data_IF_578515044784
#
_entry.id   IF_578515044784
#
_cell.length_a   1.000
_cell.length_b   1.000
_cell.length_c   1.000
_cell.angle_alpha   90.00
_cell.angle_beta   90.00
_cell.angle_gamma   90.00
#
_symmetry.space_group_name_H-M   'P 1'
#
loop_
_entity.id
_entity.type
_entity.pdbx_description
1 polymer ?
#
# COMPACT_ATOMS: atom_id res chain seq x y z
N UNK A 1 11.39 -3.58 20.95
CA UNK A 1 12.61 -3.89 20.49
C UNK A 1 12.76 -3.37 18.69
N UNK A 2 13.74 -2.27 18.43
CA UNK A 2 14.55 -2.29 17.24
C UNK A 2 16.03 -3.17 17.49
N UNK A 3 15.86 -4.12 16.91
CA UNK A 3 17.13 -5.22 16.94
C UNK A 3 16.78 -6.27 16.23
N UNK A 4 17.73 -6.59 15.06
CA UNK A 4 18.01 -7.61 14.21
C UNK A 4 19.32 -8.12 14.67
N UNK A 5 19.61 -9.65 14.77
CA UNK A 5 20.80 -10.52 15.04
C UNK A 5 21.94 -10.55 13.56
N UNK A 6 21.52 -9.95 12.40
CA UNK A 6 22.15 -9.87 11.34
C UNK A 6 22.87 -8.08 10.83
N UNK A 7 23.92 -7.93 10.26
CA UNK A 7 24.43 -6.46 10.02
C UNK A 7 23.80 -6.27 8.71
N UNK A 8 23.44 -4.93 8.35
CA UNK A 8 22.64 -4.22 7.48
C UNK A 8 21.40 -4.31 7.43
N UNK A 9 20.81 -5.14 8.61
CA UNK A 9 19.25 -5.30 8.27
C UNK A 9 18.46 -4.15 8.06
N UNK A 10 17.29 -3.91 7.92
CA UNK A 10 16.61 -3.15 7.80
C UNK A 10 15.22 -3.15 8.51
N UNK A 11 14.53 -2.37 9.73
CA UNK A 11 13.31 -2.54 10.14
C UNK A 11 12.57 -1.71 9.67
N UNK A 12 10.87 -2.00 8.68
CA UNK A 12 9.80 -1.16 9.10
C UNK A 12 8.63 -1.34 9.97
N UNK A 13 8.86 -0.36 10.36
CA UNK A 13 7.29 -0.52 11.41
C UNK A 13 5.96 -0.05 10.92
N UNK A 14 4.94 -0.16 11.41
CA UNK A 14 3.65 0.84 10.71
C UNK A 14 2.93 -0.43 9.86
N UNK A 15 3.19 -1.22 8.68
CA UNK A 15 2.52 -2.01 8.22
C UNK A 15 0.92 -1.62 7.99
N UNK A 16 0.60 -0.35 7.80
CA UNK A 16 -0.59 0.01 8.11
C UNK A 16 -1.32 -0.16 6.92
N UNK A 17 -2.85 -0.21 7.06
CA UNK A 17 -3.48 -0.42 5.61
C UNK A 17 -4.47 1.53 5.72
N UNK A 18 -5.08 1.80 4.80
CA UNK A 18 -5.10 2.62 4.07
C UNK A 18 -6.34 3.87 5.08
N UNK A 19 -7.41 3.02 6.11
CA UNK A 19 -8.50 3.31 6.60
C UNK A 19 -8.74 2.65 7.63
N UNK A 20 -9.83 3.46 9.04
CA UNK A 20 -9.93 2.66 10.39
C UNK A 20 -10.89 3.87 10.86
N UNK A 21 -12.11 3.12 11.54
CA UNK A 21 -13.04 3.80 12.13
C UNK A 21 -12.29 4.73 13.71
N UNK A 22 -11.52 4.02 14.11
CA UNK A 22 -10.73 5.16 15.27
C UNK A 22 -11.59 4.73 16.17
N UNK A 23 -12.73 3.71 16.25
CA UNK A 23 -13.99 3.61 17.23
C UNK A 23 -13.56 1.66 18.13
N UNK A 24 -13.11 1.95 19.13
CA UNK A 24 -12.61 1.19 19.44
C UNK A 24 -14.17 0.06 20.47
N UNK A 25 -15.16 0.61 20.60
CA UNK A 25 -16.34 0.10 20.67
C UNK A 25 -17.24 -0.26 19.54
N UNK A 26 -16.90 0.01 18.37
CA UNK A 26 -17.60 -0.78 17.47
C UNK A 26 -17.27 -2.06 17.60
N UNK A 27 -18.32 -2.52 16.33
CA UNK A 27 -18.20 -4.46 16.58
C UNK A 27 -16.85 -4.70 15.51
N UNK A 28 -16.23 -4.08 15.12
CA UNK A 28 -15.11 -4.31 14.08
C UNK A 28 -14.21 -3.06 14.03
N UNK A 29 -13.25 -2.28 15.33
CA UNK A 29 -12.68 -1.63 15.69
C UNK A 29 -11.16 -2.00 15.22
N UNK A 30 -11.12 -0.53 14.45
CA UNK A 30 -9.69 -0.17 13.47
C UNK A 30 -9.24 0.96 13.63
N UNK A 31 -8.27 1.19 13.39
CA UNK A 31 -7.21 2.50 13.87
C UNK A 31 -6.83 3.11 12.22
N UNK A 32 -7.01 3.88 12.15
CA UNK A 32 -6.79 4.95 10.60
C UNK A 32 -4.88 5.19 10.79
N UNK A 33 -4.40 5.25 9.20
CA UNK A 33 -2.70 4.98 9.59
C UNK A 33 -2.23 5.83 10.30
N UNK A 34 -2.78 7.04 10.38
CA UNK A 34 -2.26 8.11 10.89
C UNK A 34 -2.61 8.42 12.79
N UNK A 35 -3.80 7.92 13.18
CA UNK A 35 -4.45 7.66 14.24
C UNK A 35 -3.35 6.55 15.24
N UNK A 36 -2.87 5.45 14.65
CA UNK A 36 -2.30 4.51 14.81
C UNK A 36 -0.39 5.35 14.71
N UNK A 37 -0.35 5.52 13.68
CA UNK A 37 1.35 6.45 14.18
C UNK A 37 1.22 7.41 15.40
N UNK A 38 0.49 8.07 15.52
CA UNK A 38 0.83 8.78 17.25
C UNK A 38 0.42 8.13 18.40
N UNK A 39 -0.48 6.83 18.31
CA UNK A 39 -1.00 6.37 19.15
C UNK A 39 1.14 5.53 19.51
N UNK A 40 1.42 4.74 18.30
CA UNK A 40 2.59 3.82 18.37
C UNK A 40 3.66 4.94 19.00
N UNK A 41 3.62 6.17 19.09
CA UNK A 41 4.90 7.26 19.05
C UNK A 41 4.57 7.84 20.96
N UNK A 42 3.26 7.88 21.00
CA UNK A 42 2.92 7.82 22.81
C UNK A 42 3.18 6.50 22.94
N UNK A 43 3.19 5.56 22.78
CA UNK A 43 3.23 4.45 23.57
C UNK A 43 4.72 3.96 23.23
N UNK A 44 5.70 4.90 23.14
CA UNK A 44 7.21 4.27 23.09
C UNK A 44 7.77 3.88 21.76
N UNK A 45 7.09 4.04 20.67
CA UNK A 45 7.81 4.08 19.44
C UNK A 45 8.99 4.52 19.46
N UNK A 46 9.86 4.39 18.97
CA UNK A 46 10.92 5.64 18.63
C UNK A 46 11.91 5.41 17.61
N UNK A 47 12.54 4.35 17.35
CA UNK A 47 13.74 3.78 16.16
C UNK A 47 12.44 3.02 15.11
N UNK A 48 13.19 3.02 13.85
CA UNK A 48 12.75 1.91 13.08
C UNK A 48 13.78 2.69 11.60
N UNK A 49 14.20 1.74 10.37
CA UNK A 49 14.75 2.15 9.37
C UNK A 49 14.24 2.53 8.35
N UNK A 50 12.53 2.41 8.30
CA UNK A 50 11.18 2.60 7.80
C UNK A 50 10.28 2.74 7.63
N UNK A 51 9.01 3.40 7.47
CA UNK A 51 7.90 3.62 8.12
C UNK A 51 6.99 2.80 6.96
N UNK A 52 6.01 1.77 7.22
CA UNK A 52 5.73 0.47 5.88
C UNK A 52 4.36 0.87 6.13
N UNK A 53 3.56 1.15 4.87
CA UNK A 53 2.18 1.51 4.48
C UNK A 53 1.38 1.25 2.95
N UNK A 54 0.30 0.50 3.43
CA UNK A 54 -0.49 -0.01 2.25
C UNK A 54 -1.24 0.49 1.76
N UNK A 55 -1.33 1.65 1.07
CA UNK A 55 -1.99 2.69 0.34
C UNK A 55 -3.09 2.41 -0.59
N UNK A 56 -4.19 1.65 -0.02
CA UNK A 56 -4.69 0.89 -1.05
C UNK A 56 -6.27 1.62 -1.78
N UNK A 57 -6.08 1.80 -2.71
CA UNK A 57 -7.91 2.12 -3.05
C UNK A 57 -8.79 1.26 -2.45
N UNK A 58 -10.06 1.98 -2.41
CA UNK A 58 -11.58 2.01 -1.69
C UNK A 58 -12.40 1.66 -2.19
N UNK A 59 -12.39 1.90 -3.80
CA UNK A 59 -13.61 1.77 -4.66
C UNK A 59 -13.01 1.21 -6.12
N UNK A 60 -13.66 0.70 -7.11
CA UNK A 60 -13.41 0.36 -8.09
C UNK A 60 -12.66 1.99 -9.51
N UNK A 61 -13.74 3.04 -8.91
CA UNK A 61 -13.49 4.02 -9.53
C UNK A 61 -12.26 4.82 -9.27
N UNK A 62 -11.78 4.31 -7.95
CA UNK A 62 -10.48 5.27 -7.32
C UNK A 62 -9.12 4.87 -8.46
N UNK A 63 -8.99 6.25 -9.11
CA UNK A 63 -7.49 5.80 -9.23
C UNK A 63 -6.63 5.56 -8.18
N UNK A 64 -4.97 5.67 -8.88
CA UNK A 64 -3.72 5.56 -8.10
C UNK A 64 -3.58 7.18 -7.33
N UNK A 65 -4.23 8.25 -8.17
CA UNK A 65 -4.16 9.43 -7.92
C UNK A 65 -5.29 9.90 -7.17
N UNK A 66 -6.30 9.32 -7.15
CA UNK A 66 -7.47 9.58 -6.29
C UNK A 66 -7.04 9.95 -5.06
N UNK A 67 -7.82 11.78 -4.44
CA UNK A 67 -7.26 11.87 -2.94
C UNK A 67 -8.47 10.85 -2.36
N UNK A 68 -8.32 10.64 -1.08
CA UNK A 68 -9.41 9.68 -0.32
C UNK A 68 -10.50 10.68 0.71
N UNK A 69 -11.54 10.71 1.16
CA UNK A 69 -12.21 11.11 1.91
C UNK A 69 -11.82 10.81 3.33
N UNK A 70 -12.14 11.69 4.20
CA UNK A 70 -11.76 11.42 5.52
C UNK A 70 -10.47 11.43 5.86
N UNK A 71 -10.50 10.97 7.14
CA UNK A 71 -8.84 10.24 7.44
C UNK A 71 -8.23 9.02 7.15
N UNK A 72 -8.23 9.43 6.03
CA UNK A 72 -7.78 7.60 4.73
C UNK A 72 -6.62 8.22 4.43
N UNK A 73 -5.62 7.09 3.85
CA UNK A 73 -4.38 7.54 3.15
C UNK A 73 -4.14 6.53 2.32
N UNK A 74 -4.42 7.23 0.90
CA UNK A 74 -4.27 6.10 -0.16
C UNK A 74 -2.95 6.40 -1.15
N UNK A 75 -2.76 6.43 -2.11
CA UNK A 75 -1.17 6.35 -2.69
C UNK A 75 -1.61 7.94 -3.37
N UNK A 76 -2.80 8.66 -3.82
CA UNK A 76 -3.23 9.81 -4.35
C UNK A 76 -2.35 11.35 -3.29
N UNK A 77 -3.02 10.63 -1.71
CA UNK A 77 -2.37 11.58 -0.73
C UNK A 77 -1.09 10.75 0.47
N UNK A 78 -0.38 10.35 -0.58
CA UNK A 78 0.41 9.34 0.38
C UNK A 78 1.61 10.23 1.22
N UNK A 79 1.58 12.01 0.61
CA UNK A 79 2.32 12.93 1.33
C UNK A 79 2.01 13.30 2.89
N UNK A 80 1.02 13.20 3.19
CA UNK A 80 -0.10 13.07 4.01
C UNK A 80 0.76 12.07 5.27
N UNK A 81 0.32 10.83 4.83
CA UNK A 81 1.48 10.22 6.01
C UNK A 81 3.13 10.61 6.17
N UNK A 82 3.94 11.03 5.09
CA UNK A 82 5.24 11.51 4.59
C UNK A 82 5.27 12.16 5.62
N UNK A 83 4.64 13.23 5.62
CA UNK A 83 4.11 14.61 6.89
C UNK A 83 4.49 14.39 8.20
N UNK A 84 3.52 13.49 8.40
CA UNK A 84 3.32 12.85 10.03
C UNK A 84 4.46 12.03 9.50
N UNK A 85 5.29 11.16 9.53
CA UNK A 85 5.88 10.52 9.78
C UNK A 85 7.26 11.13 10.11
N UNK A 86 7.77 12.01 8.94
CA UNK A 86 8.57 13.15 9.94
C UNK A 86 8.79 13.82 10.60
N UNK A 87 7.23 14.45 11.03
CA UNK A 87 6.99 14.66 12.64
C UNK A 87 7.70 14.05 13.54
N UNK A 88 7.06 12.48 13.59
CA UNK A 88 7.28 12.19 14.82
C UNK A 88 8.61 11.36 14.34
N UNK A 89 9.39 11.04 13.24
CA UNK A 89 10.50 10.04 13.84
C UNK A 89 11.27 10.87 13.08
N UNK A 90 11.54 11.71 12.59
CA UNK A 90 12.13 12.43 11.65
C UNK A 90 12.49 11.56 10.20
N UNK A 91 13.36 12.13 9.20
CA UNK A 91 12.92 12.04 7.46
C UNK A 91 13.46 10.32 8.12
N UNK A 92 11.77 9.63 7.10
CA UNK A 92 12.56 8.18 7.13
C UNK A 92 12.00 7.72 5.84
N UNK A 93 12.53 6.56 4.98
CA UNK A 93 12.32 6.33 4.00
C UNK A 93 10.45 5.68 4.46
N UNK A 94 9.58 5.58 3.28
CA UNK A 94 8.79 4.96 3.21
C UNK A 94 9.18 3.62 2.56
N UNK A 95 8.18 2.51 2.91
CA UNK A 95 8.38 1.42 2.60
C UNK A 95 6.44 1.34 1.39
N UNK A 96 6.06 1.16 0.50
CA UNK A 96 5.05 0.43 0.39
C UNK A 96 5.18 -1.11 -0.11
N UNK A 97 4.91 -1.94 1.31
CA UNK A 97 5.06 -3.25 0.96
C UNK A 97 4.34 -3.88 0.11
N UNK A 98 3.23 -3.52 0.18
CA UNK A 98 2.30 -3.74 -0.76
C UNK A 98 1.28 -3.08 -1.22
N UNK A 99 0.69 -2.74 -2.48
CA UNK A 99 -0.38 -2.29 -3.05
C UNK A 99 -0.65 -2.84 -4.92
N UNK A 100 -1.78 -2.83 -5.27
CA UNK A 100 -2.88 -3.20 -6.40
C UNK A 100 -3.52 -3.33 -6.41
N UNK A 101 -3.71 -3.73 -7.88
CA UNK A 101 -5.99 -3.35 -8.55
C UNK A 101 -6.01 -4.59 -8.72
N UNK A 102 -6.73 -5.14 -8.06
CA UNK A 102 -7.57 -6.36 -8.03
C UNK A 102 -8.61 -6.44 -9.77
N UNK A 103 -8.57 -7.57 -10.07
CA UNK A 103 -9.64 -7.70 -11.19
C UNK A 103 -10.47 -8.87 -11.04
N UNK A 104 -11.23 -9.10 -12.01
CA UNK A 104 -12.41 -9.95 -12.12
C UNK A 104 -11.46 -11.34 -11.72
N UNK A 105 -12.32 -12.46 -11.09
CA UNK A 105 -13.32 -12.71 -10.64
C UNK A 105 -14.24 -11.54 -9.60
N UNK A 106 -13.13 -10.94 -8.69
CA UNK A 106 -13.56 -10.43 -7.71
C UNK A 106 -14.68 -9.54 -7.93
N UNK A 107 -15.46 -9.37 -6.85
CA UNK A 107 -16.89 -8.34 -6.93
C UNK A 107 -16.89 -7.17 -6.60
N UNK A 108 -16.25 -6.69 -5.86
CA UNK A 108 -16.57 -5.68 -5.32
C UNK A 108 -15.41 -4.29 -5.62
N UNK A 109 -14.19 -5.01 -5.89
CA UNK A 109 -12.92 -3.91 -6.24
C UNK A 109 -12.31 -4.23 -7.12
N UNK A 110 -12.98 -5.06 -8.11
CA UNK A 110 -12.87 -5.62 -9.60
C UNK A 110 -12.52 -3.93 -10.37
N UNK A 111 -11.68 -3.90 -10.95
CA UNK A 111 -11.45 -2.54 -12.15
C UNK A 111 -10.90 -3.95 -13.60
N UNK A 112 -11.58 -3.19 -14.83
CA UNK A 112 -10.68 -3.90 -16.20
C UNK A 112 -9.12 -4.32 -16.22
N UNK A 113 -9.06 -5.41 -16.88
CA UNK A 113 -7.50 -5.76 -17.19
C UNK A 113 -6.24 -4.42 -17.64
N UNK A 114 -7.16 -3.51 -18.64
CA UNK A 114 -6.69 -2.63 -18.84
C UNK A 114 -6.52 -1.52 -18.10
N UNK A 115 -7.37 -1.21 -16.98
CA UNK A 115 -7.49 -0.26 -16.36
C UNK A 115 -6.50 -0.66 -15.52
N UNK A 116 -6.16 -2.25 -14.63
CA UNK A 116 -5.31 -2.35 -13.95
C UNK A 116 -3.77 -2.20 -14.68
N UNK A 117 -3.49 -2.50 -15.92
CA UNK A 117 -2.18 -2.34 -16.36
C UNK A 117 -1.67 -0.65 -16.44
N UNK A 118 -2.91 0.75 -16.77
CA UNK A 118 -2.82 1.89 -16.55
C UNK A 118 -2.28 2.21 -15.31
N UNK A 119 -3.18 1.94 -14.23
CA UNK A 119 -3.03 2.19 -12.35
C UNK A 119 -1.54 1.27 -12.53
N UNK A 120 -0.87 0.26 -12.77
CA UNK A 120 0.06 -0.25 -12.31
C UNK A 120 1.15 1.11 -12.59
N UNK A 121 1.20 1.17 -14.22
CA UNK A 121 2.10 2.53 -14.66
C UNK A 121 2.15 3.86 -13.78
N UNK A 122 0.83 4.57 -13.44
CA UNK A 122 0.57 5.42 -12.93
C UNK A 122 1.29 5.77 -11.86
N UNK A 123 0.74 4.67 -10.51
CA UNK A 123 1.04 4.12 -9.31
C UNK A 123 2.77 4.60 -9.49
N UNK A 124 2.99 3.71 -10.28
CA UNK A 124 4.88 3.29 -10.01
C UNK A 124 5.21 5.00 -10.41
N UNK A 125 4.72 5.45 -11.17
CA UNK A 125 5.01 7.03 -12.05
C UNK A 125 4.91 7.78 -10.51
N UNK A 126 4.27 7.62 -9.68
CA UNK A 126 3.77 8.84 -8.69
C UNK A 126 4.96 8.46 -7.47
N UNK A 127 5.08 7.11 -6.87
CA UNK A 127 6.10 6.77 -6.23
C UNK A 127 7.35 7.05 -6.44
N UNK A 128 7.90 6.87 -7.91
CA UNK A 128 9.36 7.22 -8.40
C UNK A 128 8.96 8.95 -8.14
N UNK A 129 7.87 10.13 -8.01
CA UNK A 129 7.98 11.20 -8.08
C UNK A 129 8.15 11.50 -6.52
N UNK A 130 8.24 10.69 -5.29
CA UNK A 130 7.93 10.91 -3.81
C UNK A 130 9.28 10.65 -3.73
N UNK A 131 10.22 11.25 -3.50
CA UNK A 131 11.74 11.15 -3.22
C UNK A 131 11.73 9.89 -1.78
N UNK A 132 10.61 10.37 -0.81
CA UNK A 132 10.58 9.41 0.23
C UNK A 132 10.13 8.07 -0.34
N UNK A 133 9.14 7.70 -0.92
CA UNK A 133 9.32 6.24 -1.20
C UNK A 133 10.14 5.42 -2.02
N UNK A 134 11.04 4.92 -0.76
CA UNK A 134 12.13 4.05 -1.23
C UNK A 134 12.01 2.78 -2.15
N UNK A 135 10.84 1.79 -1.81
CA UNK A 135 10.04 0.70 -2.06
C UNK A 135 8.58 0.88 -2.34
N UNK A 136 8.29 -0.13 -3.47
CA UNK A 136 7.36 -0.45 -3.58
C UNK A 136 6.82 -1.47 -4.47
N UNK A 137 6.10 -2.55 -3.65
CA UNK A 137 5.67 -3.79 -3.76
C UNK A 137 4.73 -3.69 -4.53
N UNK A 138 4.53 -4.19 -5.69
CA UNK A 138 3.13 -5.09 -6.06
C UNK A 138 2.65 -6.39 -5.84
N UNK A 139 1.69 -6.74 -5.16
CA UNK A 139 1.56 -7.38 -4.25
C UNK A 139 0.17 -8.32 -5.32
N UNK A 140 0.63 -8.93 -6.01
CA UNK A 140 0.87 -10.63 -6.10
C UNK A 140 1.64 -10.76 -7.62
N UNK A 141 2.43 -12.05 -7.79
CA UNK A 141 2.29 -12.27 -9.06
C UNK A 141 1.82 -12.94 -9.94
N UNK A 142 0.93 -13.67 -9.52
CA UNK A 142 -0.13 -14.61 -9.70
C UNK A 142 -1.88 -14.25 -8.92
N UNK A 143 -2.84 -14.23 -9.69
CA UNK A 143 -3.93 -14.43 -9.17
C UNK A 143 -3.95 -15.59 -7.83
N UNK A 144 -5.02 -15.64 -6.76
CA UNK A 144 -5.39 -16.61 -6.05
C UNK A 144 -6.12 -16.93 -6.77
N UNK A 145 -6.26 -18.50 -6.59
CA UNK A 145 -7.27 -19.36 -7.16
C UNK A 145 -8.63 -19.27 -5.97
N UNK A 146 -8.66 -19.04 -4.30
CA UNK A 146 -9.47 -18.44 -3.60
C UNK A 146 -10.54 -16.82 -3.56
N UNK A 147 -11.33 -17.23 -4.18
CA UNK A 147 -12.09 -16.33 -5.22
C UNK A 147 -12.88 -15.26 -3.53
N UNK A 148 -13.10 -15.42 -2.64
CA UNK A 148 -13.77 -15.04 -1.41
C UNK A 148 -12.79 -14.80 -0.49
N UNK A 149 -11.73 -15.15 -0.48
CA UNK A 149 -10.75 -14.71 0.09
C UNK A 149 -9.40 -14.38 -0.19
N UNK A 150 -9.07 -14.69 -1.25
CA UNK A 150 -7.70 -14.11 -1.77
C UNK A 150 -7.47 -13.12 -3.25
N UNK A 151 -6.64 -12.56 -3.80
CA UNK A 151 -6.65 -11.73 -4.05
C UNK A 151 -6.16 -11.73 -6.01
N UNK A 152 -6.51 -11.05 -6.64
CA UNK A 152 -6.91 -11.12 -7.92
C UNK A 152 -6.24 -9.97 -8.49
N UNK A 153 -5.41 -9.71 -7.80
CA UNK A 153 -4.05 -8.40 -8.21
C UNK A 153 -3.20 -8.56 -9.17
N UNK A 154 -2.83 -9.77 -9.18
CA UNK A 154 -1.56 -10.50 -10.02
C UNK A 154 -1.15 -9.93 -11.66
N UNK A 155 -0.04 -10.39 -12.15
CA UNK A 155 0.38 -9.94 -13.21
C UNK A 155 -0.19 -11.38 -14.25
N UNK A 156 -0.05 -12.63 -13.44
CA UNK A 156 -0.63 -13.73 -14.02
C UNK A 156 -2.14 -13.62 -13.60
N UNK A 157 -3.15 -14.82 -14.58
CA UNK A 157 -4.61 -15.22 -14.31
C UNK A 157 -4.32 -16.36 -13.44
N UNK A 158 -5.11 -17.24 -12.41
CA UNK A 158 -4.69 -18.17 -12.18
C UNK A 158 -4.26 -19.39 -12.05
N UNK A 159 -4.75 -19.53 -13.60
CA UNK A 159 -4.04 -20.08 -14.51
C UNK A 159 -3.04 -19.71 -15.21
N UNK A 160 -2.32 -18.79 -14.81
CA UNK A 160 -1.07 -18.28 -15.50
C UNK A 160 -0.85 -18.01 -16.39
N UNK A 161 -2.49 -17.11 -17.16
CA UNK A 161 -2.16 -16.33 -18.09
C UNK A 161 -1.93 -14.77 -17.98
N UNK A 162 -0.44 -14.67 -18.70
CA UNK A 162 -0.85 -13.38 -18.59
C UNK A 162 -1.77 -12.11 -18.86
N UNK A 163 -1.53 -11.25 -17.61
CA UNK A 163 -2.08 -10.02 -18.02
C UNK A 163 -1.65 -8.80 -18.73
N UNK A 164 -2.37 -7.90 -19.38
CA UNK A 164 -2.28 -6.67 -19.59
C UNK A 164 -0.89 -6.06 -18.61
N UNK A 165 -1.39 -6.06 -17.47
CA UNK A 165 -0.56 -5.47 -16.31
C UNK A 165 1.24 -6.64 -16.24
N UNK A 166 1.30 -7.45 -17.07
CA UNK A 166 2.38 -8.41 -16.57
C UNK A 166 3.70 -7.25 -17.29
N UNK A 167 3.02 -7.02 -18.99
CA UNK A 167 3.71 -6.39 -20.01
C UNK A 167 3.69 -4.68 -19.46
N UNK A 168 2.91 -4.21 -18.78
CA UNK A 168 3.09 -3.05 -18.53
C UNK A 168 4.65 -2.76 -17.31
N UNK A 169 4.54 -3.59 -16.15
CA UNK A 169 5.48 -3.79 -15.65
C UNK A 169 6.85 -4.47 -16.22
N UNK A 170 6.80 -4.64 -16.99
CA UNK A 170 8.04 -5.21 -17.77
C UNK A 170 8.23 -3.79 -18.38
N UNK A 171 7.97 -2.74 -18.84
CA UNK A 171 8.36 -1.90 -19.31
C UNK A 171 8.81 -0.63 -18.00
N UNK A 172 8.31 -0.90 -17.14
CA UNK A 172 8.57 0.56 -16.39
C UNK A 172 10.03 0.85 -16.30
N UNK A 173 10.67 1.91 -16.73
CA UNK A 173 11.73 2.32 -16.08
C UNK A 173 12.08 2.02 -15.37
N UNK A 174 13.49 2.03 -15.54
CA UNK A 174 14.26 1.65 -14.16
C UNK A 174 15.19 2.75 -13.47
#
# INVERSE_FOLDING_TARGET
>A
MHNTNFAGEQVACGATGPRGNNQASSDRPSMSPLAFMRAARKAGMRKMDAYAHHPYYGKPTETPAALPNGGAVTLGNIRTLIALSNKLFGRKPIWITEYGYQTRPDRLFAVSYGNQARYLTEAYAIARRTPQVALMIWFMLKDDTNIDAGWQSGFLTATGKKKPAFNAFRRLPH
#
